data_IF_701144200630
#
_entry.id   IF_701144200630
#
_cell.length_a   1.000
_cell.length_b   1.000
_cell.length_c   1.000
_cell.angle_alpha   90.00
_cell.angle_beta   90.00
_cell.angle_gamma   90.00
#
_symmetry.space_group_name_H-M   'P 1'
#
loop_
_entity.id
_entity.type
_entity.pdbx_description
1 polymer ?
#
# COMPACT_ATOMS: atom_id res chain seq x y z
N UNK A 1 -10.38 4.45 15.12
CA UNK A 1 -9.05 4.01 14.56
C UNK A 1 -9.34 2.37 15.08
N UNK A 2 -9.15 1.83 14.55
CA UNK A 2 -8.85 0.11 15.60
C UNK A 2 -7.39 -0.22 15.49
N UNK A 3 -7.35 -0.21 17.14
CA UNK A 3 -6.21 -0.55 18.10
C UNK A 3 -5.81 -1.89 17.90
N UNK A 4 -4.23 -2.43 17.64
CA UNK A 4 -4.03 -4.13 17.95
C UNK A 4 -2.49 -3.64 18.48
N UNK A 5 -2.83 -4.48 19.92
CA UNK A 5 -2.04 -4.14 20.88
C UNK A 5 -1.80 -5.64 21.33
N UNK A 6 -0.80 -6.32 20.25
CA UNK A 6 0.44 -7.36 20.56
C UNK A 6 1.22 -7.60 19.43
N UNK A 7 2.08 -8.17 19.58
CA UNK A 7 2.82 -9.16 18.42
C UNK A 7 1.91 -9.42 17.14
N UNK A 8 2.42 -8.95 15.84
CA UNK A 8 1.43 -9.58 14.99
C UNK A 8 2.26 -9.34 13.70
N UNK A 9 1.79 -10.27 12.85
CA UNK A 9 2.34 -10.25 11.06
C UNK A 9 1.46 -9.69 10.51
N UNK A 10 1.69 -9.52 8.99
CA UNK A 10 0.63 -8.32 8.33
C UNK A 10 -0.60 -8.82 8.22
N UNK A 11 -0.71 -10.64 7.64
CA UNK A 11 -1.72 -11.54 8.00
C UNK A 11 -2.74 -11.31 8.87
N UNK A 12 -2.28 -11.45 10.60
CA UNK A 12 -3.07 -11.06 11.45
C UNK A 12 -3.45 -9.65 11.84
N UNK A 13 -2.60 -8.63 11.08
CA UNK A 13 -3.29 -7.44 11.13
C UNK A 13 -4.77 -7.29 10.12
N UNK A 14 -3.89 -7.84 8.78
CA UNK A 14 -4.84 -7.81 7.94
C UNK A 14 -6.49 -8.26 8.29
N UNK A 15 -6.24 -9.24 8.66
CA UNK A 15 -7.70 -10.26 9.85
C UNK A 15 -8.28 -9.40 10.78
N UNK A 16 -7.60 -8.70 11.87
CA UNK A 16 -7.56 -7.67 12.37
C UNK A 16 -8.10 -6.36 11.97
N UNK A 17 -7.86 -5.68 10.84
CA UNK A 17 -8.55 -4.68 10.27
C UNK A 17 -9.89 -4.87 9.95
N UNK A 18 -10.36 -6.03 9.24
CA UNK A 18 -11.43 -6.34 8.30
C UNK A 18 -12.61 -6.80 9.78
N UNK A 19 -11.98 -7.01 10.74
CA UNK A 19 -12.81 -7.45 11.92
C UNK A 19 -13.47 -5.90 12.72
N UNK A 20 -12.35 -5.35 13.10
CA UNK A 20 -12.17 -4.19 14.13
C UNK A 20 -12.68 -2.73 13.33
N UNK A 21 -12.48 -2.58 12.17
CA UNK A 21 -11.88 -1.22 11.44
C UNK A 21 -13.34 -1.12 10.51
N UNK A 22 -14.24 0.14 9.67
CA UNK A 22 -14.71 0.00 8.75
C UNK A 22 -13.60 0.25 7.32
N UNK A 23 -14.66 -0.29 6.55
CA UNK A 23 -13.99 -0.02 4.98
C UNK A 23 -14.18 1.14 4.24
N UNK A 24 -13.28 1.78 3.69
CA UNK A 24 -13.03 3.13 3.02
C UNK A 24 -13.28 2.97 1.58
N UNK A 25 -13.87 3.72 1.15
CA UNK A 25 -14.09 3.56 -0.45
C UNK A 25 -12.88 4.61 -1.38
N UNK A 26 -12.33 4.16 -2.11
CA UNK A 26 -11.42 5.34 -2.93
C UNK A 26 -12.32 5.16 -4.32
N UNK A 27 -12.92 6.38 -4.28
CA UNK A 27 -14.14 6.74 -5.14
C UNK A 27 -13.89 7.85 -6.15
N UNK A 28 -12.89 8.51 -6.21
CA UNK A 28 -12.73 9.96 -6.23
C UNK A 28 -11.53 9.51 -7.35
N UNK A 29 -11.59 10.18 -8.37
CA UNK A 29 -10.84 9.71 -10.58
C UNK A 29 -10.23 11.08 -10.35
N UNK A 30 -9.13 11.08 -9.81
CA UNK A 30 -7.97 12.37 -10.51
C UNK A 30 -8.23 12.31 -11.64
N UNK A 31 -7.72 11.55 -12.59
CA UNK A 31 -7.40 11.43 -14.17
C UNK A 31 -8.51 11.18 -15.33
N UNK A 32 -9.76 12.01 -15.75
CA UNK A 32 -10.42 11.58 -16.41
C UNK A 32 -10.10 11.07 -17.73
N UNK A 33 -9.06 11.19 -18.05
CA UNK A 33 -8.51 10.85 -19.21
C UNK A 33 -7.86 8.90 -19.32
N UNK A 34 -7.67 8.38 -18.65
CA UNK A 34 -7.98 7.39 -18.40
C UNK A 34 -9.44 6.36 -18.09
N UNK A 35 -9.55 5.39 -19.00
CA UNK A 35 -11.08 4.56 -18.82
C UNK A 35 -10.73 3.54 -17.69
N UNK A 36 -9.76 2.74 -17.66
CA UNK A 36 -9.62 1.93 -16.74
C UNK A 36 -9.47 2.42 -15.14
N UNK A 37 -10.61 1.83 -14.16
CA UNK A 37 -11.34 2.23 -12.98
C UNK A 37 -11.52 0.93 -12.19
N UNK A 38 -10.43 0.27 -11.54
CA UNK A 38 -10.51 -0.43 -10.46
C UNK A 38 -11.24 -0.13 -9.63
N UNK A 39 -12.93 -1.01 -8.75
CA UNK A 39 -12.90 -1.16 -7.52
C UNK A 39 -11.76 -0.99 -6.58
N UNK A 40 -11.54 0.63 -5.34
CA UNK A 40 -10.54 0.32 -4.68
C UNK A 40 -11.25 0.37 -3.17
N UNK A 41 -10.95 0.02 -2.36
CA UNK A 41 -11.32 0.44 -1.18
C UNK A 41 -10.39 -0.02 -0.07
N UNK A 42 -10.07 0.13 1.48
CA UNK A 42 -9.21 0.25 2.72
C UNK A 42 -9.42 -0.02 3.53
N UNK A 43 -8.66 -0.26 4.37
CA UNK A 43 -9.22 -0.31 6.12
C UNK A 43 -7.93 0.30 6.57
N UNK A 44 -7.81 1.13 8.01
CA UNK A 44 -6.43 1.63 8.57
C UNK A 44 -7.07 1.29 10.15
N UNK A 45 -5.63 1.24 10.97
CA UNK A 45 -5.92 0.85 11.86
C UNK A 45 -4.33 1.12 12.49
N UNK A 46 -4.34 1.34 13.39
CA UNK A 46 -2.84 1.11 14.06
C UNK A 46 -2.76 0.12 15.31
N UNK A 47 -1.46 0.23 15.60
CA UNK A 47 -0.72 -0.46 16.94
C UNK A 47 -0.41 0.37 17.40
N UNK A 48 0.92 -0.04 18.46
CA UNK A 48 1.28 1.03 19.66
C UNK A 48 2.38 1.99 18.33
N UNK A 49 2.93 0.81 17.68
CA UNK A 49 3.82 1.43 16.84
C UNK A 49 4.12 1.17 15.59
N UNK A 50 2.96 1.41 15.25
CA UNK A 50 2.70 0.93 13.29
C UNK A 50 1.36 1.71 12.76
N UNK A 51 1.30 2.33 11.54
CA UNK A 51 -0.12 2.00 10.99
C UNK A 51 -0.17 0.98 10.41
N UNK A 52 -1.37 0.26 10.47
CA UNK A 52 -1.76 -0.62 9.58
C UNK A 52 -2.91 -0.43 8.68
N UNK A 53 -2.55 -1.07 7.74
CA UNK A 53 -3.45 -0.63 6.00
C UNK A 53 -3.95 -1.98 5.60
N UNK A 54 -5.20 -1.94 4.74
CA UNK A 54 -5.53 -3.12 3.81
C UNK A 54 -6.18 -2.84 2.88
N UNK A 55 -5.39 -2.82 1.97
CA UNK A 55 -6.51 -2.44 0.57
C UNK A 55 -6.87 -3.59 -0.24
N UNK A 56 -7.92 -3.36 -0.52
CA UNK A 56 -8.65 -4.02 -1.58
C UNK A 56 -8.66 -3.75 -3.22
N UNK A 57 -8.54 -4.46 -4.27
CA UNK A 57 -8.90 -4.28 -5.27
C UNK A 57 -9.46 -5.30 -6.38
N UNK A 58 -10.50 -4.59 -6.94
CA UNK A 58 -11.04 -5.52 -7.87
C UNK A 58 -11.77 -5.08 -8.98
N UNK A 59 -11.89 -5.76 -10.11
CA UNK A 59 -11.69 -5.16 -11.55
C UNK A 59 -10.63 -4.61 -12.42
N UNK A 60 -8.89 -4.86 -11.53
CA UNK A 60 -8.15 -4.83 -12.13
C UNK A 60 -7.30 -5.91 -12.76
N UNK A 61 -6.54 -5.73 -13.56
CA UNK A 61 -5.32 -7.18 -14.42
C UNK A 61 -4.13 -7.12 -13.70
N UNK A 62 -3.88 -7.38 -12.73
CA UNK A 62 -2.83 -6.96 -11.73
C UNK A 62 -1.39 -7.35 -12.74
N UNK A 63 -0.53 -6.74 -12.66
CA UNK A 63 0.77 -6.41 -12.98
C UNK A 63 1.85 -6.41 -12.15
N UNK A 64 2.96 -6.95 -11.79
CA UNK A 64 3.71 -6.70 -10.88
C UNK A 64 5.45 -7.71 -11.57
N UNK A 65 6.43 -6.26 -12.41
CA UNK A 65 7.12 -6.16 -12.99
C UNK A 65 8.36 -5.32 -12.22
N UNK A 66 8.20 -4.82 -11.54
CA UNK A 66 9.58 -4.39 -10.49
C UNK A 66 9.01 -4.76 -9.64
N UNK A 67 10.48 -5.57 -8.96
CA UNK A 67 10.95 -6.16 -8.03
C UNK A 67 12.25 -5.78 -7.08
N UNK A 68 12.68 -4.68 -7.25
CA UNK A 68 13.53 -3.57 -6.36
C UNK A 68 12.99 -3.00 -5.75
N UNK A 69 13.64 -3.07 -4.00
CA UNK A 69 12.72 -1.64 -3.23
C UNK A 69 13.47 -0.29 -3.86
N UNK A 70 12.14 0.08 -3.86
CA UNK A 70 12.65 1.76 -3.65
C UNK A 70 12.20 2.06 -5.74
N UNK A 71 12.27 1.01 -6.46
CA UNK A 71 11.94 0.82 -7.73
C UNK A 71 10.99 1.71 -8.21
N UNK A 72 10.78 1.81 -9.52
CA UNK A 72 9.38 2.59 -10.08
C UNK A 72 7.90 1.82 -10.07
N UNK A 73 7.91 1.36 -9.09
CA UNK A 73 6.36 1.10 -8.63
C UNK A 73 5.30 1.30 -9.35
N UNK A 74 5.38 2.11 -9.46
CA UNK A 74 4.11 2.88 -10.12
C UNK A 74 3.86 2.65 -11.33
N UNK A 75 4.58 2.26 -12.02
CA UNK A 75 4.44 1.57 -13.56
C UNK A 75 3.81 -0.03 -13.35
N UNK A 76 3.67 -0.45 -12.09
CA UNK A 76 2.91 -1.77 -11.96
C UNK A 76 1.44 -1.31 -11.55
N UNK A 77 0.47 -2.41 -11.38
CA UNK A 77 -0.70 -2.60 -10.18
C UNK A 77 -0.22 -1.54 -8.90
N UNK A 78 -0.41 -0.80 -8.25
CA UNK A 78 0.06 0.07 -7.48
C UNK A 78 -1.22 0.60 -6.38
N UNK A 79 -0.52 0.72 -5.18
CA UNK A 79 -1.65 1.44 -3.96
C UNK A 79 -0.49 2.19 -3.38
N UNK A 80 -1.11 3.64 -3.17
CA UNK A 80 -0.46 4.78 -2.36
C UNK A 80 -0.76 5.13 -1.42
N UNK A 81 0.14 5.34 -0.29
CA UNK A 81 -0.52 6.06 1.55
C UNK A 81 0.69 7.38 1.66
N UNK A 82 -0.29 8.68 1.65
CA UNK A 82 0.93 9.35 1.82
C UNK A 82 0.16 10.31 3.51
N UNK A 83 1.10 10.33 4.24
CA UNK A 83 1.34 10.36 5.54
C UNK A 83 1.94 11.90 6.02
N UNK A 84 1.49 12.43 6.53
CA UNK A 84 2.28 13.94 7.03
C UNK A 84 1.67 13.57 8.86
N UNK A 85 2.94 13.45 9.47
CA UNK A 85 2.55 13.26 10.70
C UNK A 85 2.55 14.22 11.77
N UNK A 86 3.45 15.64 10.97
CA UNK A 86 4.00 17.13 11.83
C UNK A 86 2.94 18.02 10.92
N UNK A 87 2.99 19.09 11.21
CA UNK A 87 2.45 20.40 10.44
C UNK A 87 3.82 21.16 10.31
N UNK A 88 4.39 20.52 9.62
CA UNK A 88 6.06 20.87 8.85
C UNK A 88 5.63 20.87 7.77
N UNK A 89 4.70 20.56 6.92
CA UNK A 89 4.57 20.32 5.24
C UNK A 89 5.63 19.26 4.67
N UNK A 90 6.29 18.52 5.67
CA UNK A 90 6.37 17.06 5.24
C UNK A 90 5.94 16.08 4.98
N UNK A 91 5.67 15.55 3.93
CA UNK A 91 5.18 13.83 3.93
C UNK A 91 5.84 12.81 3.47
N UNK A 92 5.52 11.47 4.21
CA UNK A 92 5.90 10.46 3.62
C UNK A 92 4.95 9.89 2.42
N UNK A 93 5.82 9.29 1.35
CA UNK A 93 4.83 8.99 0.34
C UNK A 93 5.44 7.22 0.60
N UNK A 94 4.44 6.15 0.62
CA UNK A 94 4.26 5.13 0.55
C UNK A 94 3.98 4.29 -0.74
N UNK A 95 4.25 3.85 -1.67
CA UNK A 95 3.75 3.37 -2.68
C UNK A 95 4.27 1.92 -2.96
N UNK A 96 3.11 1.03 -3.11
CA UNK A 96 3.06 -0.61 -3.06
C UNK A 96 2.83 -1.29 -4.36
N UNK A 97 3.55 -1.80 -4.86
CA UNK A 97 2.88 -2.76 -6.50
C UNK A 97 2.13 -4.01 -5.57
N UNK A 98 1.29 -4.43 -6.77
CA UNK A 98 0.44 -5.63 -6.02
C UNK A 98 1.35 -7.08 -5.43
N UNK A 99 2.22 -7.16 -5.11
CA UNK A 99 2.78 -8.45 -4.97
C UNK A 99 3.85 -7.58 -3.53
N UNK A 100 3.57 -5.98 -3.34
CA UNK A 100 4.27 -5.32 -1.99
C UNK A 100 5.17 -5.41 -2.31
N UNK A 101 6.16 -5.29 -3.28
CA UNK A 101 7.39 -4.27 -3.64
C UNK A 101 7.52 -3.00 -3.70
N UNK A 102 8.34 -2.26 -2.30
CA UNK A 102 8.03 -0.67 -2.03
C UNK A 102 8.60 -0.17 -2.99
N UNK A 103 8.00 1.41 -2.60
CA UNK A 103 8.90 2.25 -3.47
C UNK A 103 8.71 3.55 -1.57
N UNK A 104 9.43 3.83 -1.28
CA UNK A 104 9.18 4.61 0.13
C UNK A 104 10.26 5.97 0.33
N UNK A 105 9.34 7.20 -0.02
CA UNK A 105 10.10 8.89 0.47
C UNK A 105 9.05 9.64 1.10
N UNK A 106 10.27 10.76 1.68
CA UNK A 106 9.48 11.89 2.35
C UNK A 106 9.97 12.86 1.40
N UNK A 107 9.64 14.07 1.57
CA UNK A 107 9.66 15.24 0.93
C UNK A 107 8.55 16.45 1.25
N UNK A 108 8.69 17.89 0.64
CA UNK A 108 7.96 18.59 0.33
C UNK A 108 7.02 18.83 -0.40
N UNK A 109 7.75 18.06 -1.85
CA UNK A 109 7.15 17.97 -2.99
C UNK A 109 7.34 16.93 -3.66
N UNK A 110 6.90 16.45 -5.18
CA UNK A 110 6.96 15.67 -6.01
C UNK A 110 8.42 15.80 -6.01
N UNK A 111 9.44 16.77 -6.47
CA UNK A 111 10.25 17.03 -7.35
C UNK A 111 11.74 16.84 -5.77
N UNK A 112 11.03 16.78 -4.80
CA UNK A 112 12.62 17.28 -4.19
C UNK A 112 12.22 15.91 -2.56
N UNK A 113 11.95 14.92 -2.80
CA UNK A 113 11.36 13.62 -2.26
C UNK A 113 12.87 12.90 -1.75
N UNK A 114 13.36 12.86 -0.66
CA UNK A 114 14.42 11.39 -0.34
C UNK A 114 13.93 10.34 -0.64
N UNK A 115 14.32 9.40 -0.87
CA UNK A 115 14.05 7.88 -0.69
C UNK A 115 14.26 7.69 0.76
N UNK A 116 13.77 6.89 1.53
CA UNK A 116 13.85 6.29 2.76
C UNK A 116 15.00 5.24 2.57
N UNK A 117 15.96 5.09 3.62
CA UNK A 117 16.81 3.86 3.94
C UNK A 117 16.55 2.45 3.47
N UNK A 118 16.97 1.82 2.26
CA UNK A 118 16.11 0.23 2.55
C UNK A 118 16.23 -0.53 3.85
N UNK A 119 16.79 -0.19 4.57
CA UNK A 119 16.65 -0.78 5.93
C UNK A 119 16.09 -0.44 7.03
N UNK A 120 15.34 0.54 6.48
CA UNK A 120 14.22 1.43 7.14
C UNK A 120 12.38 0.59 6.49
N UNK A 121 12.79 0.61 5.53
CA UNK A 121 11.65 0.42 4.63
C UNK A 121 11.70 -1.41 4.13
N UNK A 122 12.54 -2.54 4.61
CA UNK A 122 12.25 -3.72 5.24
C UNK A 122 11.31 -3.96 6.32
N UNK A 123 11.67 -2.55 7.37
CA UNK A 123 10.58 -3.14 8.70
C UNK A 123 9.42 -3.01 8.17
N UNK A 124 8.79 -2.68 7.27
CA UNK A 124 7.16 -2.79 6.77
C UNK A 124 7.08 -3.91 6.55
N UNK A 125 6.23 -4.70 7.09
CA UNK A 125 5.36 -6.00 7.10
C UNK A 125 4.18 -5.76 5.58
N UNK A 126 4.85 -7.10 4.92
CA UNK A 126 3.83 -6.88 3.93
C UNK A 126 3.21 -8.30 3.55
N UNK A 127 1.82 -8.41 2.94
CA UNK A 127 1.31 -9.43 2.56
C UNK A 127 0.25 -9.36 1.88
N UNK A 128 0.64 -9.61 0.65
CA UNK A 128 -0.45 -9.95 -0.79
C UNK A 128 -1.25 -10.77 -0.74
N UNK A 129 -2.15 -10.97 -1.20
CA UNK A 129 -3.12 -12.30 -1.80
C UNK A 129 -2.03 -12.86 -3.00
N UNK A 130 -1.57 -12.28 -3.71
CA UNK A 130 -1.02 -12.40 -4.67
C UNK A 130 0.58 -13.00 -4.44
N UNK A 131 1.09 -12.93 -3.46
CA UNK A 131 2.07 -13.56 -3.28
C UNK A 131 3.00 -12.59 -3.22
N UNK A 132 4.34 -12.74 -3.55
CA UNK A 132 5.67 -11.93 -3.64
C UNK A 132 6.55 -12.39 -5.07
N UNK A 133 6.19 -13.40 -5.94
CA UNK A 133 6.93 -13.16 -6.63
C UNK A 133 6.65 -12.38 -8.31
N UNK A 134 7.28 -11.63 -9.10
CA UNK A 134 7.05 -11.09 -10.00
C UNK A 134 5.40 -11.70 -10.87
N UNK A 135 4.57 -10.80 -11.33
CA UNK A 135 3.54 -11.05 -12.16
C UNK A 135 3.22 -10.40 -13.09
N UNK A 136 3.12 -10.91 -14.03
CA UNK A 136 2.68 -10.13 -16.03
C UNK A 136 1.23 -10.25 -15.94
N UNK A 137 0.49 -9.54 -16.52
CA UNK A 137 -0.52 -9.09 -16.74
C UNK A 137 -1.89 -10.29 -16.96
N UNK A 138 -2.23 -10.88 -15.96
CA UNK A 138 -3.24 -11.68 -16.12
C UNK A 138 -4.58 -11.62 -15.80
N UNK A 139 -5.23 -11.98 -17.26
CA UNK A 139 -6.66 -12.46 -17.53
C UNK A 139 -7.51 -13.14 -16.28
N UNK A 140 -6.85 -14.10 -15.80
CA UNK A 140 -7.44 -14.79 -14.87
C UNK A 140 -7.72 -14.60 -13.49
N UNK A 141 -6.89 -13.29 -12.36
CA UNK A 141 -6.80 -12.76 -11.97
C UNK A 141 -7.49 -11.21 -11.81
N UNK A 142 -8.37 -10.88 -11.52
CA UNK A 142 -9.23 -9.86 -11.44
C UNK A 142 -9.83 -8.82 -10.14
N UNK A 143 -8.99 -9.41 -9.17
CA UNK A 143 -8.95 -9.14 -7.44
C UNK A 143 -7.53 -9.66 -7.05
N UNK A 144 -7.20 -8.40 -5.63
CA UNK A 144 -6.08 -8.70 -4.92
C UNK A 144 -6.29 -7.78 -4.08
N UNK A 145 -5.91 -8.49 -2.26
CA UNK A 145 -5.32 -7.47 -1.57
C UNK A 145 -3.73 -7.26 -0.75
N UNK A 146 -3.85 -6.21 -0.43
CA UNK A 146 -2.49 -5.85 0.25
C UNK A 146 -2.55 -5.48 1.95
N UNK A 147 -2.11 -5.99 2.23
CA UNK A 147 -1.65 -5.78 4.16
C UNK A 147 -0.56 -5.33 4.23
N UNK A 148 -0.24 -3.92 4.36
CA UNK A 148 1.00 -3.48 5.13
C UNK A 148 1.02 -2.99 6.37
N UNK A 149 2.16 -3.04 6.90
CA UNK A 149 1.88 -2.55 8.49
C UNK A 149 3.68 -1.76 8.27
N UNK A 150 3.60 -0.23 8.62
CA UNK A 150 4.44 0.71 8.84
C UNK A 150 4.92 1.41 10.21
N UNK A 151 6.10 0.92 10.38
CA UNK A 151 6.81 1.32 11.75
C UNK A 151 6.35 3.04 11.89
#
# INVERSE_FOLDING_TARGET
MAILDRSFTAPEAARFLQEQAPIHPLDTVNWNSFAHRPDVSFRIGHSDDRILLCFYVSGDRPRARITEVNGPVHRDSCVEFFFSPLADGVYYNFEFNCVGVPHCAYGRGRGDRTLLDPALVDTIMRSSSLGSAPLDESASVSSWDLAVCIP
#
